data_IF_459488840766
#
_entry.id   IF_459488840766
#
_cell.length_a   1.000
_cell.length_b   1.000
_cell.length_c   1.000
_cell.angle_alpha   90.00
_cell.angle_beta   90.00
_cell.angle_gamma   90.00
#
_symmetry.space_group_name_H-M   'P 1'
#
loop_
_entity.id
_entity.type
_entity.pdbx_description
1 polymer ?
#
# COMPACT_ATOMS: atom_id res chain seq x y z
N UNK A 1 -25.44 -19.37 -2.47
CA UNK A 1 -25.18 -17.95 -3.37
C UNK A 1 -25.72 -16.85 -2.64
N UNK A 2 -24.50 -16.31 -2.43
CA UNK A 2 -24.59 -14.66 -1.89
C UNK A 2 -25.64 -14.07 -3.07
N UNK A 3 -26.89 -13.15 -2.34
CA UNK A 3 -27.87 -12.04 -2.80
C UNK A 3 -26.56 -11.40 -3.63
N UNK A 4 -27.18 -11.46 -5.17
CA UNK A 4 -26.87 -10.27 -6.24
C UNK A 4 -27.44 -8.83 -5.20
N UNK A 5 -26.24 -8.27 -5.22
CA UNK A 5 -26.43 -7.03 -4.22
C UNK A 5 -25.77 -6.69 -3.38
N UNK A 6 -24.73 -7.18 -2.73
CA UNK A 6 -24.13 -6.80 -1.58
C UNK A 6 -23.31 -5.67 -2.11
N UNK A 7 -23.23 -4.34 -2.42
CA UNK A 7 -22.22 -3.57 -2.61
C UNK A 7 -20.83 -3.94 -1.69
N UNK A 8 -19.55 -4.29 -2.31
CA UNK A 8 -18.53 -4.82 -2.30
C UNK A 8 -17.91 -3.74 -0.86
N UNK A 9 -18.16 -3.78 0.49
CA UNK A 9 -17.91 -3.11 1.71
C UNK A 9 -16.66 -1.98 1.43
N UNK A 10 -15.59 -2.41 0.83
CA UNK A 10 -14.58 -1.88 0.88
C UNK A 10 -13.52 -1.81 -0.48
N UNK A 11 -13.66 -0.51 -1.54
CA UNK A 11 -13.02 -0.37 -2.70
C UNK A 11 -11.99 -1.03 -3.06
N UNK A 12 -12.11 -0.76 -4.05
CA UNK A 12 -10.97 -1.84 -4.92
C UNK A 12 -9.61 -0.92 -5.12
N UNK A 13 -10.07 0.26 -4.70
CA UNK A 13 -9.41 1.63 -4.93
C UNK A 13 -9.01 2.62 -3.97
N UNK A 14 -8.82 2.12 -3.13
CA UNK A 14 -8.80 3.24 -1.55
C UNK A 14 -8.01 1.74 -1.08
N UNK A 15 -6.98 2.49 0.17
CA UNK A 15 -6.27 1.82 1.38
C UNK A 15 -6.98 1.67 2.54
N UNK A 16 -7.23 0.99 3.32
CA UNK A 16 -7.36 2.02 4.98
C UNK A 16 -5.81 1.77 5.74
N UNK A 17 -6.22 2.74 6.62
CA UNK A 17 -4.82 2.84 7.56
C UNK A 17 -4.29 1.93 8.05
N UNK A 18 -4.55 0.41 8.25
CA UNK A 18 -4.14 -0.54 8.86
C UNK A 18 -3.48 -1.38 7.14
N UNK A 19 -4.08 -1.13 6.30
CA UNK A 19 -3.09 -1.69 5.01
C UNK A 19 -1.98 -0.87 4.59
N UNK A 20 -1.90 0.49 4.87
CA UNK A 20 -1.21 1.52 4.67
C UNK A 20 0.32 1.73 5.62
N UNK A 21 -0.51 1.44 7.30
CA UNK A 21 1.03 1.46 7.97
C UNK A 21 1.68 -0.24 8.02
N UNK A 22 0.76 -1.74 7.59
CA UNK A 22 1.25 -2.75 6.81
C UNK A 22 2.20 -2.89 5.86
N UNK A 23 2.04 -1.82 4.72
CA UNK A 23 2.77 -2.06 3.14
C UNK A 23 4.07 -1.15 3.65
N UNK A 24 4.23 0.11 4.41
CA UNK A 24 5.13 0.46 5.06
C UNK A 24 6.15 0.03 5.80
N UNK A 25 5.36 -0.41 6.95
CA UNK A 25 6.41 -1.49 8.11
C UNK A 25 6.61 -2.67 7.44
N UNK A 26 5.86 -3.47 6.20
CA UNK A 26 6.42 -4.38 5.50
C UNK A 26 7.65 -3.94 4.74
N UNK A 27 7.38 -3.23 3.98
CA UNK A 27 8.29 -2.65 2.75
C UNK A 27 10.04 -2.00 3.56
N UNK A 28 9.80 -1.84 4.87
CA UNK A 28 10.65 -1.04 5.59
C UNK A 28 11.71 -2.49 6.14
N UNK A 29 10.72 -3.30 6.37
CA UNK A 29 11.69 -4.79 6.91
C UNK A 29 12.17 -4.69 5.51
N UNK A 30 12.02 -5.59 4.36
CA UNK A 30 12.31 -5.62 2.47
C UNK A 30 13.87 -5.47 2.82
N UNK A 31 13.75 -3.23 2.95
CA UNK A 31 14.89 -2.59 2.76
C UNK A 31 15.70 -3.48 3.93
N UNK A 32 15.58 -3.18 4.78
CA UNK A 32 16.58 -3.42 6.05
C UNK A 32 17.17 -4.95 5.93
N UNK A 33 16.35 -5.40 5.32
CA UNK A 33 17.44 -7.21 4.43
C UNK A 33 18.01 -7.29 3.30
N UNK A 34 18.21 -6.10 2.77
CA UNK A 34 19.01 -5.35 1.91
C UNK A 34 18.31 -5.55 0.00
N UNK A 35 16.66 -5.86 0.64
CA UNK A 35 16.11 -5.80 -0.73
C UNK A 35 16.40 -4.48 -2.12
N UNK A 36 16.57 -4.38 -3.34
CA UNK A 36 16.38 -3.28 -4.04
C UNK A 36 15.79 -2.39 -3.65
N UNK A 37 15.89 -1.44 -3.66
CA UNK A 37 15.39 0.18 -3.89
C UNK A 37 14.80 0.59 -4.95
N UNK A 38 13.72 0.99 -5.23
CA UNK A 38 13.09 1.50 -6.38
C UNK A 38 12.90 2.78 -7.08
N UNK A 39 12.93 3.84 -6.04
CA UNK A 39 13.70 5.26 -5.84
C UNK A 39 14.54 5.92 -5.83
N UNK A 40 15.10 7.32 -5.87
CA UNK A 40 16.63 7.17 -6.68
C UNK A 40 16.43 7.94 -4.87
N UNK A 41 17.43 7.88 -3.87
CA UNK A 41 17.58 8.09 -2.52
C UNK A 41 19.02 9.16 -2.43
N UNK A 42 19.85 9.39 -3.32
CA UNK A 42 20.84 10.11 -3.73
C UNK A 42 21.00 11.00 -2.82
N UNK A 43 22.29 10.77 -2.31
CA UNK A 43 22.79 11.81 -1.04
C UNK A 43 21.68 11.51 0.03
N UNK A 44 20.97 11.08 0.76
CA UNK A 44 20.29 10.90 2.08
C UNK A 44 21.05 9.93 3.12
N UNK A 45 21.05 10.00 4.20
CA UNK A 45 21.25 9.13 4.59
C UNK A 45 19.71 8.41 4.80
N UNK A 46 18.81 7.72 4.78
CA UNK A 46 17.56 7.43 5.08
C UNK A 46 17.16 6.42 5.94
N UNK A 47 16.81 5.94 6.79
CA UNK A 47 16.32 4.66 7.61
C UNK A 47 15.24 4.07 6.70
N UNK A 48 15.66 2.72 6.59
CA UNK A 48 14.32 1.66 5.89
C UNK A 48 13.09 2.46 5.34
N UNK A 49 12.82 2.79 6.72
CA UNK A 49 11.18 3.42 7.04
C UNK A 49 10.81 4.72 5.73
N UNK A 50 11.59 5.61 6.26
CA UNK A 50 12.07 6.79 5.21
C UNK A 50 11.75 6.33 3.56
N UNK A 51 13.03 5.36 3.38
CA UNK A 51 12.93 4.62 1.98
C UNK A 51 11.37 4.27 1.10
N UNK A 52 10.75 3.35 2.31
CA UNK A 52 9.89 2.76 1.88
C UNK A 52 8.51 3.66 2.19
N UNK A 53 8.38 4.94 2.89
CA UNK A 53 7.44 5.91 2.40
C UNK A 53 8.09 6.72 0.95
N UNK A 54 9.12 6.96 0.84
CA UNK A 54 9.43 7.75 -0.62
C UNK A 54 9.31 6.95 -2.09
N UNK A 55 8.98 5.78 -1.42
CA UNK A 55 8.60 4.75 -2.25
C UNK A 55 7.07 4.30 -2.40
N UNK A 56 6.33 4.31 -1.49
CA UNK A 56 4.81 4.61 -1.23
C UNK A 56 4.27 6.10 -1.81
N UNK A 57 5.27 7.03 -1.65
CA UNK A 57 4.69 8.53 -2.59
C UNK A 57 5.10 8.34 -4.15
N UNK A 58 5.61 7.58 -4.04
CA UNK A 58 6.52 7.06 -5.78
C UNK A 58 5.75 6.46 -6.30
N UNK A 59 4.24 5.51 -5.83
CA UNK A 59 3.78 4.39 -6.13
C UNK A 59 4.50 3.39 -7.13
N UNK A 60 5.45 3.18 -6.04
CA UNK A 60 6.58 2.19 -6.66
C UNK A 60 6.74 1.16 -5.77
N UNK A 61 5.89 0.84 -4.67
CA UNK A 61 6.21 -0.20 -4.11
C UNK A 61 5.87 -1.90 -4.56
N UNK A 62 6.74 -2.53 -4.30
CA UNK A 62 6.31 -4.09 -5.58
C UNK A 62 5.87 -5.07 -4.40
N UNK A 63 4.29 -4.78 -4.15
CA UNK A 63 3.72 -5.74 -3.16
C UNK A 63 2.16 -5.21 -3.66
N UNK A 64 1.19 -6.78 -3.20
CA UNK A 64 -0.24 -6.56 -3.75
C UNK A 64 -0.87 -6.35 -2.49
N UNK A 65 -2.18 -5.84 -2.22
CA UNK A 65 -2.86 -6.30 -1.15
C UNK A 65 -4.31 -7.27 -1.76
N UNK A 66 -4.14 -8.59 -1.35
CA UNK A 66 -5.41 -9.27 -1.19
C UNK A 66 -5.93 -9.10 0.02
N UNK A 67 -7.72 -8.87 -0.25
CA UNK A 67 -8.65 -8.64 1.24
C UNK A 67 -9.32 -10.12 0.64
N UNK A 68 -9.17 -11.28 1.77
CA UNK A 68 -10.73 -12.40 1.87
C UNK A 68 -11.34 -11.91 2.75
N UNK A 69 -13.26 -11.83 2.05
CA UNK A 69 -13.90 -11.55 2.23
C UNK A 69 -14.63 -12.79 3.44
N UNK A 70 -15.41 -12.86 4.25
CA UNK A 70 -16.36 -13.63 4.97
C UNK A 70 -16.74 -15.24 3.98
N UNK A 71 -17.09 -14.75 3.00
CA UNK A 71 -17.43 -15.68 1.96
C UNK A 71 -16.37 -16.96 1.88
N UNK A 72 -14.97 -16.08 1.58
CA UNK A 72 -14.08 -16.82 1.04
C UNK A 72 -13.73 -16.15 -0.63
N UNK A 73 -14.43 -15.41 -0.71
CA UNK A 73 -14.12 -14.01 -2.13
C UNK A 73 -13.02 -13.28 -1.61
N UNK A 74 -11.80 -13.22 -2.70
CA UNK A 74 -10.60 -13.02 -2.60
C UNK A 74 -10.78 -10.82 -3.94
N UNK A 75 -10.55 -10.47 -3.10
CA UNK A 75 -10.51 -9.37 -3.96
C UNK A 75 -8.72 -9.02 -3.73
N UNK A 76 -8.50 -8.51 -4.64
CA UNK A 76 -7.17 -7.76 -5.38
C UNK A 76 -7.30 -6.51 -5.33
N UNK A 77 -6.59 -5.83 -5.13
CA UNK A 77 -6.72 -4.10 -4.91
C UNK A 77 -5.46 -3.48 -5.88
N UNK A 78 -6.02 -2.62 -6.57
CA UNK A 78 -5.39 -1.80 -7.45
C UNK A 78 -4.55 -0.73 -6.67
N UNK A 79 -3.23 -1.30 -6.31
CA UNK A 79 -2.21 -0.21 -5.98
C UNK A 79 -1.37 0.99 -6.04
N UNK A 80 -1.59 1.17 -7.07
CA UNK A 80 -1.06 2.53 -8.16
C UNK A 80 -2.52 3.11 -7.49
N UNK A 81 -3.29 2.75 -7.82
CA UNK A 81 -4.91 3.66 -8.10
C UNK A 81 -5.05 4.11 -6.98
N UNK A 82 -5.00 2.93 -5.82
CA UNK A 82 -5.25 3.37 -3.78
C UNK A 82 -4.71 3.82 -3.29
N UNK A 83 -3.11 4.17 -3.68
CA UNK A 83 -2.06 4.96 -3.21
C UNK A 83 -2.12 6.60 -3.86
N UNK A 84 -2.58 6.30 -5.16
CA UNK A 84 -2.98 7.84 -5.62
C UNK A 84 -4.11 8.24 -4.98
N UNK A 85 -5.20 7.97 -4.39
CA UNK A 85 -6.64 8.31 -3.90
C UNK A 85 -5.90 8.22 -2.70
N UNK A 86 -5.25 7.40 -1.94
CA UNK A 86 -4.87 7.76 -0.61
C UNK A 86 -3.88 9.40 -0.58
N UNK A 87 -3.42 10.03 -1.33
CA UNK A 87 -2.02 11.03 -1.34
C UNK A 87 -3.36 11.86 -1.54
N UNK A 88 -4.01 11.98 -2.11
CA UNK A 88 -5.10 12.55 -2.75
C UNK A 88 -5.99 12.97 -1.58
N UNK A 89 -6.05 12.65 -0.57
CA UNK A 89 -7.27 12.59 0.40
C UNK A 89 -6.48 12.86 1.65
N UNK A 90 -5.06 12.57 2.04
CA UNK A 90 -4.61 12.93 3.11
C UNK A 90 -3.43 14.00 2.48
N UNK A 91 -3.65 14.72 1.55
CA UNK A 91 -2.04 15.53 1.23
C UNK A 91 -1.19 15.55 0.89
N UNK A 92 -1.14 14.73 0.10
CA UNK A 92 0.63 13.83 0.13
C UNK A 92 1.33 13.11 1.25
N UNK A 93 0.46 13.03 2.34
CA UNK A 93 1.12 11.95 3.82
C UNK A 93 0.80 10.88 3.58
N UNK A 94 1.44 10.01 4.41
CA UNK A 94 1.72 8.70 4.48
C UNK A 94 0.71 8.23 6.04
N UNK A 95 0.88 9.03 6.70
CA UNK A 95 0.24 9.23 7.95
C UNK A 95 -0.74 9.98 8.11
#
# INVERSE_FOLDING_TARGET
MVPKGVEVIWPKDRLTRFEVARIIGARALQISLGAPILVDVKGKKLEPIEIAEEEFKACRIPMTIKRTLPDGEVIIVDIKKAIKNWLKEHGGQVY
#
